data_IF_769629696694
#
_entry.id   IF_769629696694
#
_cell.length_a   1.000
_cell.length_b   1.000
_cell.length_c   1.000
_cell.angle_alpha   90.00
_cell.angle_beta   90.00
_cell.angle_gamma   90.00
#
_symmetry.space_group_name_H-M   'P 1'
#
loop_
_entity.id
_entity.type
_entity.pdbx_description
1 polymer ?
#
# COMPACT_ATOMS: atom_id res chain seq x y z
N UNK A 1 1.42 8.76 -12.03
CA UNK A 1 2.99 9.07 -12.13
C UNK A 1 2.89 9.14 -13.94
N UNK A 2 4.74 9.57 -13.72
CA UNK A 2 4.88 9.43 -14.90
C UNK A 2 6.57 9.06 -14.95
N UNK A 3 6.91 7.59 -15.47
CA UNK A 3 7.94 6.86 -15.02
C UNK A 3 8.80 6.31 -16.74
N UNK A 4 9.85 7.21 -16.88
CA UNK A 4 10.48 6.58 -18.49
C UNK A 4 11.30 5.30 -18.01
N UNK A 5 11.24 4.54 -19.66
CA UNK A 5 11.61 3.14 -18.90
C UNK A 5 13.07 2.80 -20.45
N UNK A 6 13.44 2.26 -20.35
CA UNK A 6 14.69 2.12 -21.31
C UNK A 6 13.80 1.65 -22.82
N UNK A 7 14.51 1.73 -23.63
CA UNK A 7 14.03 1.42 -25.46
C UNK A 7 12.15 2.94 -25.69
N UNK A 8 13.13 3.74 -25.30
CA UNK A 8 11.65 5.24 -25.92
C UNK A 8 10.66 4.71 -25.23
N UNK A 9 10.38 4.54 -23.78
CA UNK A 9 8.93 3.76 -23.41
C UNK A 9 8.52 4.18 -22.01
N UNK A 10 7.69 4.47 -21.79
CA UNK A 10 7.10 5.31 -20.57
C UNK A 10 6.21 4.14 -19.88
N UNK A 11 5.92 4.13 -18.27
CA UNK A 11 5.19 3.75 -17.57
C UNK A 11 4.21 5.07 -17.23
N UNK A 12 2.62 5.35 -17.61
CA UNK A 12 1.84 6.09 -17.10
C UNK A 12 0.51 5.64 -16.16
N UNK A 13 0.17 6.08 -14.95
CA UNK A 13 -0.99 5.44 -14.41
C UNK A 13 -1.34 7.02 -13.64
N UNK A 14 -2.74 6.26 -12.48
CA UNK A 14 -3.90 6.87 -12.03
C UNK A 14 -3.73 6.49 -10.61
N UNK A 15 -3.83 6.74 -10.02
CA UNK A 15 -4.23 6.06 -8.61
C UNK A 15 -5.62 6.94 -8.01
N UNK A 16 -6.53 6.19 -8.49
CA UNK A 16 -8.03 7.04 -7.45
C UNK A 16 -8.02 6.05 -6.32
N UNK A 17 -8.24 6.49 -4.94
CA UNK A 17 -9.57 6.23 -3.64
C UNK A 17 -10.63 5.82 -4.03
N UNK A 18 -10.82 4.47 -4.00
CA UNK A 18 -12.27 4.15 -4.10
C UNK A 18 -13.51 4.84 -2.92
N UNK A 19 -12.28 5.14 -2.22
CA UNK A 19 -13.55 5.45 -0.91
C UNK A 19 -13.89 7.03 -0.91
N UNK A 20 -13.72 7.90 -1.90
CA UNK A 20 -13.85 9.16 -2.31
C UNK A 20 -15.09 9.04 -2.42
N UNK A 21 -15.41 10.32 -1.83
CA UNK A 21 -16.91 10.36 -1.33
C UNK A 21 -18.34 10.65 -2.49
N UNK A 22 -18.06 9.98 -4.01
CA UNK A 22 -18.58 10.27 -5.14
C UNK A 22 -18.80 8.36 -5.42
N UNK A 23 -19.84 7.80 -5.32
CA UNK A 23 -19.39 6.73 -5.34
C UNK A 23 -19.53 6.28 -7.16
N UNK A 24 -19.90 7.23 -7.62
CA UNK A 24 -20.43 6.73 -9.06
C UNK A 24 -18.93 7.08 -10.32
N UNK A 25 -17.50 7.67 -9.40
CA UNK A 25 -16.14 7.96 -9.92
C UNK A 25 -15.74 6.66 -10.35
N UNK A 26 -15.04 6.89 -11.64
CA UNK A 26 -14.96 5.68 -12.39
C UNK A 26 -13.54 5.55 -12.81
N UNK A 27 -12.84 4.92 -11.84
CA UNK A 27 -11.07 5.25 -11.80
C UNK A 27 -10.70 5.05 -13.42
N UNK A 28 -11.21 4.49 -14.26
CA UNK A 28 -10.61 4.30 -15.82
C UNK A 28 -11.24 5.46 -16.43
N UNK A 29 -12.70 6.23 -16.57
CA UNK A 29 -12.32 7.82 -17.07
C UNK A 29 -11.69 8.66 -16.37
N UNK A 30 -11.82 8.61 -15.21
CA UNK A 30 -10.73 9.48 -14.62
C UNK A 30 -9.23 9.86 -15.09
N UNK A 31 -8.88 8.32 -15.53
CA UNK A 31 -7.46 7.99 -16.09
C UNK A 31 -7.61 8.61 -17.83
N UNK A 32 -8.92 8.11 -18.58
CA UNK A 32 -8.35 8.89 -19.66
C UNK A 32 -9.22 10.11 -19.64
N UNK A 33 -9.54 10.72 -18.65
CA UNK A 33 -9.33 12.27 -18.40
C UNK A 33 -8.18 13.23 -18.25
N UNK A 34 -7.57 12.57 -17.53
CA UNK A 34 -5.93 13.01 -16.93
C UNK A 34 -5.29 12.87 -17.68
N UNK A 35 -5.23 12.24 -18.79
CA UNK A 35 -4.38 12.29 -20.03
C UNK A 35 -4.53 13.33 -20.97
N UNK A 36 -5.71 13.74 -20.91
CA UNK A 36 -5.89 14.82 -21.83
C UNK A 36 -5.60 16.62 -21.22
N UNK A 37 -4.77 16.44 -20.28
CA UNK A 37 -4.56 17.32 -19.70
C UNK A 37 -3.20 18.20 -20.32
N UNK A 38 -3.16 19.31 -20.97
CA UNK A 38 -2.17 19.62 -22.00
C UNK A 38 -0.66 18.99 -21.77
N UNK A 39 -0.45 19.42 -20.30
CA UNK A 39 1.46 18.60 -19.73
C UNK A 39 1.08 17.60 -20.03
N UNK A 40 0.18 16.65 -19.82
CA UNK A 40 0.48 14.88 -20.13
C UNK A 40 0.07 14.11 -21.14
N UNK A 41 -0.62 15.11 -22.11
CA UNK A 41 -1.29 14.80 -23.48
C UNK A 41 0.46 15.11 -24.58
N UNK A 42 0.74 16.35 -24.14
CA UNK A 42 2.36 16.49 -24.71
C UNK A 42 3.28 15.34 -24.73
N UNK A 43 3.53 15.03 -23.16
CA UNK A 43 4.15 14.03 -22.94
C UNK A 43 3.88 12.51 -23.65
N UNK A 44 2.73 12.43 -23.73
CA UNK A 44 2.05 11.14 -24.67
C UNK A 44 2.09 11.06 -26.33
N UNK A 45 2.18 12.14 -26.70
CA UNK A 45 2.44 12.74 -27.90
C UNK A 45 3.25 12.09 -28.94
N UNK A 46 2.35 11.28 -29.98
CA UNK A 46 2.71 10.09 -31.11
C UNK A 46 3.05 8.32 -30.11
N UNK A 47 3.08 8.73 -28.90
CA UNK A 47 2.76 7.41 -28.29
C UNK A 47 1.80 6.51 -28.88
N UNK A 48 2.32 5.13 -28.76
CA UNK A 48 1.59 3.83 -28.53
C UNK A 48 1.45 3.13 -27.49
N UNK A 49 -0.15 2.62 -27.39
CA UNK A 49 -0.31 1.88 -25.93
C UNK A 49 0.48 0.20 -25.88
N UNK A 50 1.45 0.13 -25.41
CA UNK A 50 2.13 -1.50 -25.89
C UNK A 50 1.10 -2.30 -24.65
N UNK A 51 0.84 -1.92 -23.55
CA UNK A 51 0.37 -2.52 -22.38
C UNK A 51 -0.66 -1.49 -21.21
N UNK A 52 -2.27 -2.22 -20.97
CA UNK A 52 -2.66 -1.82 -20.41
C UNK A 52 -2.95 -2.75 -19.06
N UNK A 53 -3.51 -2.11 -17.85
CA UNK A 53 -3.91 -3.00 -16.86
C UNK A 53 -3.56 -1.59 -15.17
N UNK A 54 -4.63 -2.45 -14.59
CA UNK A 54 -5.52 -1.90 -13.09
C UNK A 54 -5.29 -2.77 -12.32
N UNK A 55 -5.22 -2.51 -11.04
CA UNK A 55 -4.76 -3.60 -9.75
C UNK A 55 -5.84 -2.41 -8.53
N UNK A 56 -6.48 -3.14 -7.94
CA UNK A 56 -6.57 -2.72 -6.42
C UNK A 56 -6.15 -2.97 -5.02
N UNK A 57 -5.38 -2.54 -4.29
CA UNK A 57 -4.82 -2.57 -2.85
C UNK A 57 -5.74 -1.80 -1.89
N UNK A 58 -4.90 -2.47 -1.03
CA UNK A 58 -5.42 -1.58 0.37
C UNK A 58 -4.31 -0.68 0.89
N UNK A 59 -5.02 0.13 1.10
CA UNK A 59 -4.28 1.34 1.45
C UNK A 59 -4.81 2.28 3.22
N UNK A 60 -5.75 1.32 3.45
CA UNK A 60 -5.86 1.39 5.07
C UNK A 60 -5.49 2.23 6.12
N UNK A 61 -4.19 0.68 5.88
CA UNK A 61 -2.81 1.30 6.59
C UNK A 61 -2.87 0.72 7.67
N UNK A 62 -1.65 0.66 9.34
CA UNK A 62 -1.82 -0.06 9.92
C UNK A 62 -2.97 -0.69 10.82
N UNK A 63 -3.90 -0.01 10.81
CA UNK A 63 -5.46 -0.44 11.67
C UNK A 63 -6.51 -1.13 10.70
N UNK A 64 -6.44 -0.78 9.28
CA UNK A 64 -7.18 -1.91 8.57
C UNK A 64 -6.25 -3.58 8.25
N UNK A 65 -5.21 -3.50 8.32
CA UNK A 65 -4.55 -5.02 8.66
C UNK A 65 -5.35 -6.23 9.35
N UNK A 66 -5.80 -7.06 7.86
CA UNK A 66 -6.24 -8.89 8.71
C UNK A 66 -5.16 -9.80 9.42
N UNK A 67 -5.87 -10.01 10.18
CA UNK A 67 -4.94 -10.99 10.27
C UNK A 67 -4.39 -12.16 9.53
N UNK A 68 -3.17 -12.00 9.80
CA UNK A 68 -2.37 -12.25 8.40
C UNK A 68 -1.65 -13.91 8.55
N UNK A 69 -2.73 -14.90 9.24
CA UNK A 69 -2.53 -15.91 9.48
C UNK A 69 -3.68 -16.85 9.10
N UNK A 70 -3.59 -18.23 8.91
CA UNK A 70 -4.69 -19.15 9.52
C UNK A 70 -3.72 -20.50 8.82
N UNK A 71 -4.81 -21.95 9.16
CA UNK A 71 -4.28 -23.17 8.82
C UNK A 71 -4.03 -23.18 7.69
N UNK A 72 -2.85 -23.41 7.18
CA UNK A 72 -2.14 -23.37 5.64
C UNK A 72 -1.95 -22.15 4.81
N UNK A 73 -2.30 -21.07 5.59
CA UNK A 73 -2.13 -19.57 5.14
C UNK A 73 -1.78 -18.89 5.29
N UNK A 74 -0.63 -17.82 4.61
CA UNK A 74 0.01 -16.57 5.01
C UNK A 74 -0.73 -15.48 4.18
N UNK A 75 -0.94 -14.18 4.78
CA UNK A 75 -0.94 -13.47 3.91
C UNK A 75 0.17 -12.16 4.12
N UNK A 76 0.74 -11.52 2.62
CA UNK A 76 2.10 -10.90 3.02
C UNK A 76 2.01 -9.40 1.90
N UNK A 77 2.78 -8.70 2.30
CA UNK A 77 2.81 -7.70 1.00
C UNK A 77 1.36 -6.73 1.37
N UNK A 78 0.99 -5.77 0.16
CA UNK A 78 -0.09 -5.14 0.06
C UNK A 78 -1.60 -5.60 0.72
N UNK A 79 -1.58 -7.24 0.28
CA UNK A 79 -2.58 -7.66 0.62
C UNK A 79 -2.96 -7.97 1.63
N UNK A 80 -1.85 -7.51 2.91
CA UNK A 80 -1.87 -7.23 4.65
C UNK A 80 -1.87 -6.41 4.58
N UNK A 81 -2.40 -4.96 3.73
CA UNK A 81 -2.08 -3.52 3.93
C UNK A 81 -1.00 -3.09 4.83
N UNK A 82 0.27 -3.55 4.15
CA UNK A 82 1.47 -3.17 4.98
C UNK A 82 1.85 -2.24 4.27
N UNK A 83 1.07 -1.46 3.47
CA UNK A 83 1.56 -0.11 2.47
C UNK A 83 2.16 0.97 3.43
N UNK A 84 3.12 1.74 3.59
CA UNK A 84 3.44 2.63 4.23
C UNK A 84 2.74 3.85 3.61
N UNK A 85 1.57 4.11 4.21
CA UNK A 85 0.55 5.03 3.38
C UNK A 85 0.95 6.78 3.13
N UNK A 86 1.32 7.20 4.18
CA UNK A 86 2.22 8.20 4.62
C UNK A 86 3.60 8.82 3.06
N UNK A 87 4.13 7.65 2.50
CA UNK A 87 5.28 7.40 1.51
C UNK A 87 4.42 6.93 0.27
N UNK A 88 3.19 6.01 0.22
CA UNK A 88 2.61 5.10 -1.18
C UNK A 88 3.94 4.53 -0.98
N UNK A 89 4.01 4.35 -0.47
CA UNK A 89 5.43 2.72 -0.75
C UNK A 89 5.56 1.80 0.03
N UNK A 90 5.05 0.06 -0.63
CA UNK A 90 4.74 -0.93 -0.28
C UNK A 90 5.91 -1.93 -0.48
N UNK A 91 6.61 -1.74 -1.51
CA UNK A 91 7.86 -2.49 -2.46
C UNK A 91 8.77 -3.02 -0.94
N UNK A 92 9.37 -2.01 -0.31
CA UNK A 92 10.43 -2.65 0.96
C UNK A 92 9.37 -2.85 2.31
N UNK A 93 7.83 -2.84 2.32
CA UNK A 93 7.64 -3.56 3.21
C UNK A 93 6.76 -4.97 2.76
N UNK A 94 6.62 -5.36 1.32
CA UNK A 94 6.05 -6.34 0.54
C UNK A 94 7.25 -7.50 1.05
N UNK A 95 9.10 -6.38 0.78
CA UNK A 95 9.76 -8.05 0.78
C UNK A 95 10.06 -8.19 2.04
N UNK A 96 10.12 -6.85 3.30
CA UNK A 96 10.24 -7.67 4.99
C UNK A 96 8.91 -9.10 5.27
N UNK A 97 8.12 -8.51 4.51
CA UNK A 97 6.59 -9.71 5.32
C UNK A 97 7.15 -11.04 4.47
N UNK A 98 7.22 -10.95 3.28
CA UNK A 98 8.08 -12.00 2.44
C UNK A 98 9.00 -12.95 3.14
N UNK A 99 9.91 -12.47 3.38
CA UNK A 99 11.12 -12.42 4.37
C UNK A 99 10.97 -13.41 5.68
N UNK A 100 9.87 -13.19 6.41
CA UNK A 100 9.30 -12.88 7.69
C UNK A 100 8.15 -14.06 7.58
N UNK A 101 7.61 -14.14 6.22
CA UNK A 101 6.71 -15.67 5.66
C UNK A 101 7.72 -16.71 5.73
N UNK A 102 8.65 -16.69 4.94
CA UNK A 102 9.63 -17.46 4.77
C UNK A 102 10.34 -18.22 5.98
N UNK A 103 10.45 -17.32 6.54
CA UNK A 103 11.46 -17.90 7.99
C UNK A 103 10.36 -18.92 9.07
N UNK A 104 8.67 -18.30 8.43
CA UNK A 104 7.89 -18.63 9.77
C UNK A 104 7.65 -20.47 8.46
N UNK A 105 7.48 -20.51 7.21
CA UNK A 105 7.42 -21.44 6.64
C UNK A 105 8.51 -22.55 6.66
N UNK A 106 9.45 -22.59 6.96
CA UNK A 106 10.93 -22.93 7.24
C UNK A 106 10.69 -23.82 8.60
N UNK A 107 10.06 -22.74 9.89
CA UNK A 107 9.78 -23.39 10.81
C UNK A 107 8.68 -24.10 10.79
N UNK A 108 7.44 -24.04 10.24
CA UNK A 108 6.48 -24.94 10.05
C UNK A 108 6.65 -26.33 8.89
N UNK A 109 7.53 -26.10 7.86
CA UNK A 109 7.95 -27.50 7.61
C UNK A 109 8.92 -28.22 8.21
N UNK A 110 9.97 -27.86 8.78
CA UNK A 110 10.58 -28.72 9.96
C UNK A 110 9.86 -29.38 10.97
N UNK A 111 8.63 -28.69 11.16
CA UNK A 111 7.54 -29.35 12.26
C UNK A 111 6.49 -29.74 11.65
N UNK A 112 6.46 -30.29 10.42
CA UNK A 112 5.54 -30.84 9.53
C UNK A 112 3.72 -30.38 10.43
N UNK A 113 3.97 -29.16 10.42
CA UNK A 113 2.76 -28.36 11.35
C UNK A 113 2.72 -27.14 10.52
N UNK A 114 1.39 -26.57 9.35
CA UNK A 114 0.83 -25.90 9.08
C UNK A 114 -0.27 -25.31 9.29
N UNK A 115 -0.89 -25.13 10.82
CA UNK A 115 -1.28 -24.83 12.08
C UNK A 115 -1.30 -23.52 12.09
N UNK A 116 -2.64 -22.85 12.30
CA UNK A 116 -2.81 -21.49 12.53
C UNK A 116 -1.79 -21.34 13.93
N UNK A 117 -1.56 -22.24 15.04
CA UNK A 117 -1.20 -22.29 15.91
C UNK A 117 0.39 -22.01 15.98
N UNK A 118 1.07 -22.71 14.92
CA UNK A 118 3.01 -22.59 14.36
C UNK A 118 2.63 -21.71 13.82
N UNK A 119 1.92 -21.24 12.25
CA UNK A 119 1.87 -19.94 11.78
C UNK A 119 1.16 -18.51 12.20
N UNK A 120 1.21 -18.49 13.38
CA UNK A 120 1.39 -17.19 14.61
C UNK A 120 2.35 -16.86 14.12
N UNK A 121 3.68 -17.52 13.85
CA UNK A 121 4.93 -17.31 14.50
C UNK A 121 5.28 -16.06 13.40
N UNK A 122 4.57 -15.67 12.56
CA UNK A 122 4.69 -14.60 11.49
C UNK A 122 4.16 -13.79 11.85
N UNK A 123 3.20 -13.31 12.71
CA UNK A 123 2.89 -11.91 13.51
C UNK A 123 3.48 -11.96 14.60
N UNK A 124 4.15 -12.77 15.48
CA UNK A 124 5.39 -12.82 16.33
C UNK A 124 6.31 -12.00 15.66
N UNK A 125 7.17 -12.33 14.55
CA UNK A 125 8.21 -11.69 13.80
C UNK A 125 8.04 -10.36 13.06
N UNK A 126 6.59 -10.16 12.44
CA UNK A 126 6.01 -9.49 12.64
C UNK A 126 6.21 -8.11 13.63
N UNK A 127 6.00 -8.57 14.59
CA UNK A 127 6.40 -7.38 15.97
C UNK A 127 7.35 -7.24 16.61
N UNK A 128 8.13 -8.21 16.23
CA UNK A 128 9.81 -7.94 16.42
C UNK A 128 10.57 -7.23 15.55
N UNK A 129 10.30 -7.07 14.38
CA UNK A 129 10.40 -6.13 13.54
C UNK A 129 10.23 -4.60 13.03
N UNK A 130 11.43 -3.94 12.44
CA UNK A 130 10.99 -2.24 12.06
C UNK A 130 9.89 -2.18 11.59
N UNK A 131 9.37 -3.24 10.77
CA UNK A 131 8.23 -3.13 10.15
C UNK A 131 7.05 -2.89 10.86
N UNK A 132 6.47 -3.22 11.91
CA UNK A 132 6.06 -2.96 12.99
C UNK A 132 6.23 -1.22 13.46
N UNK A 133 7.19 -0.79 13.81
CA UNK A 133 7.40 0.74 14.55
C UNK A 133 7.30 1.32 12.90
N UNK A 134 7.46 1.28 11.89
CA UNK A 134 7.52 2.35 10.64
C UNK A 134 6.04 2.34 10.37
N UNK A 135 5.08 0.92 10.24
CA UNK A 135 4.21 1.54 9.99
C UNK A 135 2.88 1.72 11.02
N UNK A 136 3.34 1.53 12.15
CA UNK A 136 2.34 2.34 13.91
C UNK A 136 2.87 3.86 13.86
N UNK A 137 4.06 4.08 13.34
CA UNK A 137 3.82 5.79 13.37
C UNK A 137 3.50 6.25 12.44
N UNK A 138 3.27 5.76 11.45
CA UNK A 138 2.01 6.44 10.23
C UNK A 138 0.63 6.24 10.58
N UNK A 139 0.28 5.17 11.69
CA UNK A 139 -1.12 4.52 11.43
C UNK A 139 -2.30 5.25 11.44
N UNK A 140 -2.27 6.71 11.92
CA UNK A 140 -3.31 7.53 12.25
C UNK A 140 -3.13 8.72 10.72
N UNK A 141 -2.40 8.81 9.96
CA UNK A 141 -2.04 9.35 8.78
C UNK A 141 -3.37 9.35 7.84
N UNK A 142 -3.67 8.42 7.57
CA UNK A 142 -4.61 8.42 6.83
C UNK A 142 -6.31 9.19 7.14
N UNK A 143 -6.58 8.96 8.33
CA UNK A 143 -7.86 9.08 9.07
C UNK A 143 -7.72 10.99 9.36
N UNK A 144 -6.37 11.33 9.05
CA UNK A 144 -6.10 13.01 9.43
C UNK A 144 -6.43 13.95 8.18
N UNK A 145 -6.57 13.13 6.67
CA UNK A 145 -7.49 13.62 5.92
C UNK A 145 -9.08 13.40 5.64
N UNK A 146 -10.11 12.54 6.04
CA UNK A 146 -10.87 12.75 6.46
C UNK A 146 -11.73 13.57 6.53
N UNK A 147 -12.89 14.51 6.51
CA UNK A 147 -13.63 15.24 6.40
C UNK A 147 -12.69 16.93 6.58
N UNK A 148 -11.48 16.95 6.40
CA UNK A 148 -11.02 18.30 7.01
C UNK A 148 -9.95 19.02 5.65
N UNK A 149 -10.42 17.97 4.73
CA UNK A 149 -10.00 18.73 3.28
C UNK A 149 -8.05 18.67 3.36
N UNK A 150 -7.61 19.00 2.26
CA UNK A 150 -6.34 18.74 1.68
C UNK A 150 -5.09 19.06 3.11
N UNK A 151 -5.38 20.87 3.14
CA UNK A 151 -4.90 21.42 3.94
C UNK A 151 -4.18 20.98 5.36
N UNK A 152 -6.12 21.29 5.71
CA UNK A 152 -6.40 20.60 7.54
C UNK A 152 -5.70 19.39 7.74
N UNK A 153 -5.76 18.06 6.43
CA UNK A 153 -5.31 17.08 7.09
C UNK A 153 -3.89 17.07 7.04
N UNK A 154 -3.43 17.42 5.61
CA UNK A 154 -1.66 17.53 5.90
C UNK A 154 -1.09 18.12 7.41
N UNK A 155 -1.47 19.65 7.76
CA UNK A 155 -1.38 19.72 8.97
C UNK A 155 -0.88 18.95 9.62
N UNK A 156 -1.97 18.90 10.26
CA UNK A 156 -2.39 17.46 11.57
C UNK A 156 -1.63 16.41 11.12
N UNK A 157 -1.34 15.31 10.03
CA UNK A 157 -0.74 14.64 9.77
C UNK A 157 0.45 14.77 9.84
N UNK A 158 1.21 15.78 9.36
CA UNK A 158 2.45 16.47 9.87
C UNK A 158 2.97 16.32 11.16
N UNK A 159 2.18 16.94 12.16
CA UNK A 159 2.58 16.97 13.44
C UNK A 159 2.36 15.69 14.12
N UNK A 160 1.12 15.05 13.83
CA UNK A 160 1.19 13.63 14.16
C UNK A 160 2.13 12.64 13.60
N UNK A 161 3.06 12.68 12.70
CA UNK A 161 3.80 11.57 11.65
C UNK A 161 5.28 12.67 13.44
N UNK A 162 5.53 13.81 13.10
CA UNK A 162 6.39 14.19 14.17
C UNK A 162 6.45 13.43 15.54
N UNK A 163 4.91 13.79 16.16
CA UNK A 163 5.02 13.21 17.58
C UNK A 163 4.82 11.69 17.56
N UNK A 164 5.35 10.90 16.79
CA UNK A 164 5.51 9.47 16.53
C UNK A 164 3.95 9.03 16.12
N UNK A 165 3.14 9.31 16.09
CA UNK A 165 1.91 9.05 15.37
C UNK A 165 0.88 9.02 16.87
N UNK A 166 0.92 10.01 17.97
CA UNK A 166 0.50 9.68 18.59
C UNK A 166 -0.79 10.44 18.70
N UNK A 167 -1.98 10.47 19.46
CA UNK A 167 -3.25 10.81 19.35
C UNK A 167 -4.56 10.14 18.67
N UNK A 168 -5.01 9.34 18.76
CA UNK A 168 -6.17 9.13 18.34
C UNK A 168 -7.42 10.17 18.28
#
# INVERSE_FOLDING_TARGET
>A
WVYGLSGHRASVGLVTALDAGQPWTDPWENFQHWKTHPYIAKILEGGEILKAGAKCLPEGGFWSRPRPYGDGFLIIGDSGSNLNVSRLKGVHTAMKTGLLAAETLLDAIRKDDFSAATLQGYEKRFDDSWLKSELYRVRNYRAEFQGRGFWGGAIRAGIKYVLGGVGA
#
